data_IF_197725631048
#
_entry.id   IF_197725631048
#
_cell.length_a   1.000
_cell.length_b   1.000
_cell.length_c   1.000
_cell.angle_alpha   90.00
_cell.angle_beta   90.00
_cell.angle_gamma   90.00
#
_symmetry.space_group_name_H-M   'P 1'
#
loop_
_entity.id
_entity.type
_entity.pdbx_description
1 polymer ?
#
# COMPACT_ATOMS: atom_id res chain seq x y z
N UNK A 1 7.69 35.48 0.98
CA UNK A 1 6.96 33.64 -0.04
C UNK A 1 6.78 32.91 1.00
N UNK A 2 5.68 32.53 1.02
CA UNK A 2 5.14 31.31 1.92
C UNK A 2 5.41 30.51 1.07
N UNK A 3 6.22 29.66 1.52
CA UNK A 3 7.05 28.04 1.31
C UNK A 3 5.99 27.64 1.61
N UNK A 4 5.02 27.15 0.48
CA UNK A 4 4.27 25.80 1.15
C UNK A 4 4.38 23.96 0.81
N UNK A 5 4.99 23.95 1.86
CA UNK A 5 6.14 22.58 1.93
C UNK A 5 4.38 21.71 2.16
N UNK A 6 4.42 20.90 1.36
CA UNK A 6 2.72 20.08 1.88
C UNK A 6 3.32 19.30 2.91
N UNK A 7 2.79 19.75 3.94
CA UNK A 7 2.46 19.24 5.44
C UNK A 7 1.70 17.98 5.42
N UNK A 8 1.66 16.51 5.75
CA UNK A 8 0.93 15.54 6.04
C UNK A 8 1.27 15.26 7.43
N UNK A 9 0.01 15.23 8.30
CA UNK A 9 -0.09 14.96 9.43
C UNK A 9 -1.00 13.59 9.65
N UNK A 10 0.46 12.46 10.21
CA UNK A 10 -0.03 11.66 10.72
C UNK A 10 0.12 10.81 11.48
N UNK A 11 -0.95 10.22 12.41
CA UNK A 11 -1.11 9.08 13.46
C UNK A 11 -1.12 7.50 13.05
N UNK A 12 0.12 6.94 13.48
CA UNK A 12 -0.16 5.38 13.27
C UNK A 12 -0.51 4.35 14.17
N UNK A 13 -1.05 3.37 13.94
CA UNK A 13 -1.08 2.18 15.29
C UNK A 13 -0.52 0.86 14.53
N UNK A 14 0.38 0.14 14.58
CA UNK A 14 1.14 -0.58 13.83
C UNK A 14 0.94 -1.45 15.05
N UNK A 15 0.45 -2.91 14.43
CA UNK A 15 0.35 -4.32 15.09
C UNK A 15 0.57 -5.01 14.21
N UNK A 16 0.93 -6.82 14.59
CA UNK A 16 0.97 -7.75 14.20
C UNK A 16 0.60 -7.95 12.67
N UNK A 17 -1.00 -7.76 12.71
CA UNK A 17 -1.74 -8.32 11.30
C UNK A 17 -2.09 -6.84 10.78
N UNK A 18 -1.76 -5.75 11.46
CA UNK A 18 -1.81 -4.46 10.09
C UNK A 18 -1.71 -3.60 10.77
N UNK A 19 -1.64 -2.36 10.21
CA UNK A 19 -2.03 -0.85 10.71
C UNK A 19 -3.05 0.26 10.55
N UNK A 20 -3.42 0.49 11.63
CA UNK A 20 -4.56 1.63 11.48
C UNK A 20 -3.91 3.49 11.48
N UNK A 21 -4.42 3.92 10.10
CA UNK A 21 -3.56 5.49 9.89
C UNK A 21 -4.94 6.21 10.44
N UNK A 22 -4.53 7.28 10.77
CA UNK A 22 -5.07 8.64 10.40
C UNK A 22 -4.81 9.94 9.99
N UNK A 23 -4.80 10.03 9.19
CA UNK A 23 -4.13 11.34 8.00
C UNK A 23 -4.60 12.96 7.93
N UNK A 24 -3.94 13.77 7.42
CA UNK A 24 -4.70 15.20 7.41
C UNK A 24 -3.67 15.76 6.36
N UNK A 25 -4.27 16.36 4.87
CA UNK A 25 -3.60 16.70 4.08
C UNK A 25 -3.90 18.31 4.44
N UNK A 26 -4.39 18.78 4.76
CA UNK A 26 -5.07 20.27 5.19
C UNK A 26 -5.63 20.58 6.51
N UNK A 27 -5.90 21.49 7.19
CA UNK A 27 -6.64 22.26 8.34
C UNK A 27 -7.62 21.85 7.63
N UNK A 28 -8.25 20.51 8.49
CA UNK A 28 -10.03 20.14 8.29
C UNK A 28 -10.02 18.74 8.53
N UNK A 29 -10.42 17.54 7.83
CA UNK A 29 -11.06 16.53 7.88
C UNK A 29 -9.67 15.78 8.14
N UNK A 30 -9.77 14.76 9.56
CA UNK A 30 -9.16 13.71 9.58
C UNK A 30 -9.98 12.13 8.46
N UNK A 31 -8.87 11.82 7.62
CA UNK A 31 -9.27 10.30 7.28
C UNK A 31 -8.57 9.24 8.00
N UNK A 32 -9.18 8.19 7.74
CA UNK A 32 -9.01 6.77 8.16
C UNK A 32 -8.44 5.67 7.08
N UNK A 33 -7.57 5.02 7.27
CA UNK A 33 -6.92 4.49 6.25
C UNK A 33 -6.88 2.65 7.25
N UNK A 34 -6.92 1.51 6.81
CA UNK A 34 -6.71 0.28 7.35
C UNK A 34 -6.08 -0.38 6.59
N UNK A 35 -4.17 -1.19 6.84
CA UNK A 35 -4.06 -2.10 5.82
C UNK A 35 -3.45 -2.91 6.44
N UNK A 36 -3.85 -4.32 6.19
CA UNK A 36 -3.53 -5.69 6.69
C UNK A 36 -1.76 -5.54 6.53
N UNK A 37 -1.19 -6.61 7.26
CA UNK A 37 0.18 -6.36 7.12
C UNK A 37 1.25 -7.28 6.40
N UNK A 38 0.22 -7.55 5.56
CA UNK A 38 1.01 -8.95 4.20
C UNK A 38 1.99 -7.95 3.75
N UNK A 39 3.11 -8.61 3.13
CA UNK A 39 4.01 -8.26 1.89
C UNK A 39 4.73 -8.96 1.17
N UNK A 40 4.43 -8.76 0.02
CA UNK A 40 5.04 -9.62 -1.12
C UNK A 40 5.41 -9.10 -2.27
N UNK A 41 6.21 -9.99 -3.04
CA UNK A 41 7.54 -8.81 -3.56
C UNK A 41 7.86 -9.93 -4.49
N UNK A 42 8.34 -9.27 -6.01
CA UNK A 42 8.69 -9.70 -7.21
C UNK A 42 9.70 -8.68 -8.08
N UNK A 43 10.22 -9.39 -8.89
CA UNK A 43 10.85 -8.41 -9.86
C UNK A 43 9.83 -7.80 -10.90
N UNK A 44 10.00 -6.21 -11.13
CA UNK A 44 9.15 -5.41 -11.54
C UNK A 44 9.31 -5.76 -13.25
N UNK A 45 10.69 -7.05 -13.62
CA UNK A 45 11.00 -7.05 -15.07
C UNK A 45 9.29 -8.07 -15.66
N UNK A 46 8.97 -7.27 -17.04
CA UNK A 46 8.12 -7.60 -17.99
C UNK A 46 6.55 -7.22 -17.25
N UNK A 47 6.73 -6.27 -15.84
CA UNK A 47 5.51 -5.98 -15.52
C UNK A 47 5.22 -4.45 -15.81
N UNK A 48 4.58 -4.07 -17.06
CA UNK A 48 4.21 -2.63 -18.09
C UNK A 48 2.99 -1.94 -17.24
N UNK A 49 2.18 -2.37 -16.69
CA UNK A 49 1.03 -2.29 -15.95
C UNK A 49 0.46 -3.04 -14.73
N UNK A 50 -0.08 -2.49 -13.43
CA UNK A 50 -1.06 -3.14 -12.38
C UNK A 50 -2.71 -2.25 -12.57
N UNK A 51 -3.21 -2.91 -12.70
CA UNK A 51 -5.16 -2.91 -12.68
C UNK A 51 -5.01 -2.14 -11.42
N UNK A 52 -6.17 -1.09 -11.66
CA UNK A 52 -5.99 0.15 -11.06
C UNK A 52 -8.19 -0.06 -10.69
N UNK A 53 -8.12 -0.85 -9.78
CA UNK A 53 -9.68 -0.96 -9.26
C UNK A 53 -9.98 -0.39 -8.01
N UNK A 54 -11.68 -0.76 -7.48
CA UNK A 54 -11.71 -0.98 -5.94
C UNK A 54 -11.21 0.33 -5.52
N UNK A 55 -11.17 0.45 -3.99
CA UNK A 55 -10.49 1.21 -3.57
C UNK A 55 -9.10 1.43 -2.74
N UNK A 56 -8.24 2.96 -2.95
CA UNK A 56 -6.87 2.49 -3.20
C UNK A 56 -5.98 1.62 -2.44
N UNK A 57 -6.45 1.25 -1.45
CA UNK A 57 -6.08 0.22 -0.46
C UNK A 57 -6.10 -1.06 -0.24
N UNK A 58 -6.84 -1.42 -1.27
CA UNK A 58 -7.03 -2.76 -1.42
C UNK A 58 -6.32 -3.31 -2.94
N UNK A 59 -5.45 -2.57 -3.48
CA UNK A 59 -4.56 -2.63 -4.51
C UNK A 59 -3.47 -1.58 -4.55
N UNK A 60 -2.80 -1.62 -2.82
CA UNK A 60 -1.87 -1.20 -3.08
C UNK A 60 -0.04 -1.83 -3.25
N UNK A 61 0.34 -0.95 -3.97
CA UNK A 61 1.58 -1.69 -4.25
C UNK A 61 2.54 -0.13 -4.39
N UNK A 62 3.94 -0.58 -4.24
CA UNK A 62 5.11 0.11 -4.98
C UNK A 62 6.04 -0.28 -5.48
N UNK A 63 6.74 0.72 -6.20
CA UNK A 63 8.00 0.46 -7.01
C UNK A 63 9.24 0.61 -6.58
N UNK A 64 10.20 0.43 -6.03
CA UNK A 64 11.70 0.46 -5.79
C UNK A 64 12.60 -0.07 -6.78
N UNK A 65 13.30 0.68 -7.39
CA UNK A 65 14.48 -0.03 -8.39
C UNK A 65 13.60 -0.94 -9.48
N UNK A 66 14.25 -2.16 -9.32
CA UNK A 66 13.76 -3.11 -9.73
C UNK A 66 12.66 -4.35 -9.41
N UNK A 67 12.40 -4.06 -8.19
CA UNK A 67 11.04 -4.69 -7.10
C UNK A 67 10.02 -4.13 -7.25
N UNK A 68 9.28 -5.03 -7.50
CA UNK A 68 7.53 -4.36 -7.11
C UNK A 68 7.27 -5.01 -5.76
N UNK A 69 6.78 -4.48 -4.62
CA UNK A 69 6.30 -4.61 -3.50
C UNK A 69 5.03 -4.40 -3.88
N UNK A 70 3.92 -5.44 -3.50
CA UNK A 70 2.83 -5.35 -2.74
C UNK A 70 2.29 -5.49 -1.63
N UNK A 71 1.73 -4.57 -0.63
CA UNK A 71 1.36 -4.36 0.24
C UNK A 71 -0.60 -5.25 0.63
N UNK A 72 -0.68 -5.45 2.06
CA UNK A 72 -1.96 -6.05 2.47
C UNK A 72 -3.00 -6.46 1.81
N UNK A 73 -3.75 -6.02 1.16
CA UNK A 73 -5.01 -7.28 0.83
C UNK A 73 -4.33 -7.63 -0.89
N UNK A 74 -3.37 -6.78 -1.50
CA UNK A 74 -2.71 -7.03 -2.87
C UNK A 74 -2.05 -8.12 -2.60
N UNK A 75 -0.77 -7.89 -1.48
CA UNK A 75 0.12 -8.83 -1.07
C UNK A 75 -0.55 -10.21 -1.01
N UNK A 76 -1.72 -10.19 -0.03
CA UNK A 76 -2.35 -11.51 0.02
C UNK A 76 -2.96 -12.23 -1.22
N UNK A 77 -3.51 -11.09 -2.16
CA UNK A 77 -4.23 -12.24 -3.47
C UNK A 77 -2.83 -12.80 -4.31
N UNK A 78 -1.66 -12.02 -3.98
CA UNK A 78 -0.42 -12.43 -5.27
C UNK A 78 0.02 -14.10 -3.96
N UNK A 79 -0.01 -13.71 -3.11
CA UNK A 79 0.35 -14.86 -2.36
C UNK A 79 -0.62 -15.87 -2.40
N UNK A 80 -1.79 -15.52 -2.51
CA UNK A 80 -2.94 -16.72 -2.44
C UNK A 80 -2.58 -17.51 -4.27
N UNK A 81 -2.48 -16.24 -5.12
CA UNK A 81 -2.23 -17.31 -6.52
C UNK A 81 -1.06 -17.64 -6.81
N UNK A 82 -0.15 -17.40 -6.28
CA UNK A 82 1.29 -18.07 -6.25
C UNK A 82 1.45 -19.35 -5.51
N UNK A 83 0.99 -19.19 -4.46
CA UNK A 83 1.04 -20.88 -3.88
C UNK A 83 0.18 -22.21 -4.06
N UNK A 84 -0.89 -21.28 -5.45
CA UNK A 84 -1.35 -22.41 -6.00
C UNK A 84 -0.45 -22.91 -6.76
N UNK A 85 0.86 -22.55 -7.75
CA UNK A 85 1.56 -22.99 -8.81
C UNK A 85 2.93 -23.34 -7.72
N UNK A 86 2.89 -24.26 -6.78
CA UNK A 86 4.09 -24.72 -6.74
C UNK A 86 3.55 -26.70 -6.33
N UNK A 87 2.48 -26.97 -7.18
CA UNK A 87 2.39 -28.30 -7.48
C UNK A 87 2.88 -28.57 -9.32
#
# INVERSE_FOLDING_TARGET
MISRNPTLLLACDLGKSGGKFFYKLSQGQTHALWMEAEVAQRSASGVAHLAQGGRPQDNAWFRLEDELTFVGKAAQAFLDYNSFKEE
#
